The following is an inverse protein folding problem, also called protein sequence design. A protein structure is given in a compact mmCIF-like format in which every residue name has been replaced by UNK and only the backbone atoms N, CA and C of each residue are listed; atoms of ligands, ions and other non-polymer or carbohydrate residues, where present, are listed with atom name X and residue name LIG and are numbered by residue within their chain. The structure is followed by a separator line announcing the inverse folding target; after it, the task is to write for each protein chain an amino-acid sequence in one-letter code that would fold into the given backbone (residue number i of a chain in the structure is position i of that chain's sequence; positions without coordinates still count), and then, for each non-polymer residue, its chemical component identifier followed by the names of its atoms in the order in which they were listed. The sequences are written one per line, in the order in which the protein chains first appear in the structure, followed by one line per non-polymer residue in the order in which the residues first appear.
data_IF_742093782883
#
_entry.id   IF_742093782883
#
_cell.length_a   1.000
_cell.length_b   1.000
_cell.length_c   1.000
_cell.angle_alpha   90.00
_cell.angle_beta   90.00
_cell.angle_gamma   90.00
#
_symmetry.space_group_name_H-M   'P 1'
#
loop_
_entity.id
_entity.type
_entity.pdbx_description
1 polymer ?
#
# COMPACT_ATOMS: atom_id res chain seq x y z
N UNK A 1 8.80 1.01 -3.43
CA UNK A 1 8.91 0.34 -2.29
C UNK A 1 8.01 -0.49 -2.33
N UNK A 2 7.87 -1.64 -1.31
CA UNK A 2 6.58 -2.35 -0.76
C UNK A 2 6.53 -2.94 0.13
N UNK A 3 5.67 -2.72 0.59
CA UNK A 3 4.60 -2.93 2.31
C UNK A 3 3.48 -4.09 1.63
N UNK A 4 4.25 -4.84 2.82
CA UNK A 4 3.38 -6.36 3.63
C UNK A 4 2.29 -5.67 4.26
N UNK A 5 0.75 -6.22 3.50
CA UNK A 5 -0.50 -6.06 4.62
C UNK A 5 -1.20 -7.16 4.53
N UNK A 6 -1.81 -7.34 5.67
CA UNK A 6 -2.42 -8.43 6.35
C UNK A 6 -3.24 -9.05 5.00
N UNK A 7 -3.26 -10.68 5.03
CA UNK A 7 -4.30 -10.87 4.27
C UNK A 7 -5.72 -10.96 3.52
N UNK A 8 -6.02 -10.17 2.64
CA UNK A 8 -7.30 -9.85 2.29
C UNK A 8 -7.50 -8.28 2.41
N UNK A 9 -6.38 -7.31 2.81
CA UNK A 9 -7.04 -6.11 2.81
C UNK A 9 -6.51 -5.44 1.89
N UNK A 10 -5.69 -5.61 0.87
CA UNK A 10 -4.65 -4.81 -0.37
C UNK A 10 -6.21 -4.08 -0.65
N UNK A 11 -7.38 -4.88 -1.27
CA UNK A 11 -8.43 -3.49 -1.96
C UNK A 11 -9.04 -2.38 -1.12
N UNK A 12 -9.03 -3.05 0.33
CA UNK A 12 -9.51 -1.84 1.17
C UNK A 12 -8.57 -0.64 1.52
N UNK A 13 -7.45 -1.10 1.73
CA UNK A 13 -6.51 -0.16 1.70
C UNK A 13 -5.73 0.70 0.22
N UNK A 14 -6.10 -0.22 -0.23
CA UNK A 14 -6.01 0.88 -1.86
C UNK A 14 -7.23 2.31 -2.02
N UNK A 15 -8.24 1.84 -1.32
CA UNK A 15 -9.35 2.67 -1.34
C UNK A 15 -9.29 3.89 -0.45
N UNK A 16 -9.03 3.50 0.60
CA UNK A 16 -8.21 4.26 1.91
C UNK A 16 -7.23 5.54 1.68
N UNK A 17 -6.25 4.62 1.32
CA UNK A 17 -5.08 5.60 0.49
C UNK A 17 -5.26 6.13 -0.80
N UNK A 18 -6.46 6.21 -1.68
CA UNK A 18 -6.91 6.92 -2.69
C UNK A 18 -8.04 7.89 -1.85
N UNK A 19 -8.14 8.22 -0.88
CA UNK A 19 -9.38 9.28 0.11
C UNK A 19 -8.37 9.94 0.65
N UNK A 20 -6.78 9.40 1.31
CA UNK A 20 -6.08 10.04 1.79
C UNK A 20 -5.29 11.29 0.50
N UNK A 21 -5.87 10.45 -1.03
CA UNK A 21 -4.89 11.20 -1.60
C UNK A 21 -3.25 10.63 -2.00
N UNK A 22 -3.28 9.27 -1.43
CA UNK A 22 -1.68 8.61 -1.45
C UNK A 22 -1.70 7.70 -2.76
N UNK A 23 -0.53 8.29 -3.90
CA UNK A 23 -0.12 7.15 -4.64
C UNK A 23 0.29 6.32 -4.12
N UNK A 24 -0.25 4.99 -4.31
CA UNK A 24 -0.03 3.57 -4.16
C UNK A 24 -0.26 3.13 -5.56
N UNK A 25 -0.05 1.46 -5.06
CA UNK A 25 -0.81 0.11 -6.43
C UNK A 25 -0.66 -0.86 -5.42
N UNK A 26 -1.37 -1.73 -5.95
CA UNK A 26 -1.52 -3.06 -5.29
C UNK A 26 -0.28 -4.00 -5.84
N UNK A 27 -0.12 -4.59 -5.24
CA UNK A 27 1.04 -5.85 -5.74
C UNK A 27 0.70 -6.73 -6.76
N UNK A 28 -0.90 -6.98 -6.80
CA UNK A 28 -1.59 -7.98 -7.93
C UNK A 28 -1.61 -7.26 -9.22
N UNK A 29 -1.16 -6.03 -9.17
CA UNK A 29 -0.73 -5.28 -10.81
C UNK A 29 0.01 -5.57 -11.17
N UNK A 30 1.47 -6.16 -10.55
CA UNK A 30 2.77 -6.74 -11.01
C UNK A 30 3.09 -8.22 -11.00
N UNK A 31 1.75 -8.63 -10.60
CA UNK A 31 1.87 -10.16 -10.86
C UNK A 31 1.77 -10.33 -12.25
N UNK A 32 2.85 -11.45 -12.33
CA UNK A 32 2.52 -12.35 -13.85
C UNK A 32 1.04 -13.43 -14.24
N UNK A 33 0.99 -13.12 -14.80
CA UNK A 33 -0.56 -13.82 -15.15
C UNK A 33 -0.65 -15.66 -14.79
N UNK A 34 0.99 -15.93 -15.08
CA UNK A 34 1.42 -17.84 -14.90
C UNK A 34 1.94 -17.68 -13.74
N UNK A 35 1.84 -16.45 -12.67
CA UNK A 35 2.62 -17.05 -11.36
C UNK A 35 2.11 -17.95 -10.70
N UNK A 36 2.85 -19.22 -10.25
CA UNK A 36 2.41 -20.05 -9.01
C UNK A 36 2.54 -20.03 -7.42
N UNK A 37 3.36 -18.08 -7.42
CA UNK A 37 3.78 -18.14 -5.77
C UNK A 37 2.26 -17.93 -5.20
N UNK A 38 2.44 -17.87 -3.98
CA UNK A 38 1.33 -17.54 -3.22
C UNK A 38 0.63 -15.71 -3.53
N UNK A 39 -0.52 -15.75 -2.95
CA UNK A 39 -1.18 -14.46 -2.88
C UNK A 39 -0.45 -13.81 -1.84
N UNK A 40 -0.29 -13.08 -2.14
CA UNK A 40 0.43 -11.84 -0.69
C UNK A 40 0.20 -10.45 -1.11
N UNK A 41 -0.83 -10.11 0.39
CA UNK A 41 -1.37 -8.44 -0.43
C UNK A 41 -0.23 -7.79 0.36
N UNK A 42 0.28 -6.55 -0.59
CA UNK A 42 0.57 -5.69 -0.90
C UNK A 42 0.87 -4.53 -1.18
N UNK A 43 1.19 -3.37 -1.07
CA UNK A 43 1.45 -2.01 -1.72
C UNK A 43 2.73 -2.02 -2.33
N UNK A 44 2.95 -1.08 -3.53
CA UNK A 44 3.65 -0.31 -3.82
C UNK A 44 3.56 0.68 -3.46
N UNK A 45 4.53 1.07 -3.21
CA UNK A 45 5.00 2.70 -3.04
C UNK A 45 6.01 3.02 -3.72
N UNK A 46 5.27 4.04 -4.63
CA UNK A 46 6.23 5.01 -5.69
C UNK A 46 6.70 5.82 -4.99
N UNK A 47 8.38 5.80 -5.03
CA UNK A 47 9.39 6.62 -4.62
C UNK A 47 9.28 7.86 -6.07
N UNK A 48 8.90 9.12 -5.73
CA UNK A 48 9.00 10.05 -6.53
C UNK A 48 9.56 10.88 -5.02
N UNK A 49 10.68 11.45 -5.42
CA UNK A 49 11.32 12.58 -4.43
C UNK A 49 10.90 13.61 -4.10
N UNK A 50 9.38 13.84 -3.12
CA UNK A 50 8.49 14.45 -2.74
C UNK A 50 8.99 15.89 -2.15
N UNK A 51 8.76 17.33 -2.62
CA UNK A 51 9.25 17.69 -1.97
C UNK A 51 9.27 17.92 -0.25
N UNK A 52 10.00 18.23 -0.09
CA UNK A 52 10.58 17.45 1.80
C UNK A 52 9.21 17.96 2.65
N UNK A 53 8.63 19.09 2.43
CA UNK A 53 7.36 18.95 3.47
C UNK A 53 6.36 17.87 2.80
N UNK A 54 5.97 17.55 1.86
CA UNK A 54 5.40 16.61 1.45
C UNK A 54 5.21 15.38 2.40
N UNK A 55 6.40 14.61 2.19
CA UNK A 55 6.24 13.43 3.23
C UNK A 55 5.98 12.98 4.25
N UNK A 56 6.23 14.20 5.48
CA UNK A 56 5.22 13.96 6.38
C UNK A 56 3.83 13.56 6.09
N UNK A 57 3.10 14.49 5.74
CA UNK A 57 1.55 14.05 5.33
C UNK A 57 1.19 12.98 4.33
N UNK A 58 2.80 12.18 3.55
CA UNK A 58 2.33 11.22 2.79
C UNK A 58 2.77 9.86 3.75
N UNK A 59 3.26 10.04 5.09
CA UNK A 59 3.62 9.42 5.84
C UNK A 59 2.37 9.16 7.21
N UNK A 60 1.47 10.04 7.27
CA UNK A 60 0.18 10.61 7.86
C UNK A 60 -0.96 9.57 7.03
N UNK A 61 -1.01 9.77 6.01
CA UNK A 61 -2.06 9.28 5.19
C UNK A 61 -1.63 8.10 5.12
N UNK A 62 -0.47 6.96 4.99
CA UNK A 62 -0.31 6.22 4.85
C UNK A 62 -0.69 5.27 6.22
N UNK A 63 -0.30 5.73 7.54
CA UNK A 63 -0.43 5.29 8.64
C UNK A 63 -2.09 5.29 8.98
N UNK A 64 -2.79 6.17 8.43
CA UNK A 64 -4.06 6.35 8.44
C UNK A 64 -4.97 5.19 7.32
N UNK A 65 -4.22 4.98 6.37
CA UNK A 65 -4.41 3.72 5.05
C UNK A 65 -4.21 2.38 5.69
N UNK A 66 -3.59 2.39 6.46
CA UNK A 66 -3.25 0.69 6.79
C UNK A 66 -3.89 -0.01 7.98
N UNK A 67 -4.29 -1.36 7.41
CA UNK A 67 -5.33 -2.11 8.27
C UNK A 67 -4.36 -1.99 9.71
N UNK A 68 -5.08 -1.70 10.75
CA UNK A 68 -4.15 -2.10 12.25
C UNK A 68 -4.69 -3.33 11.65
N UNK A 69 -3.11 -3.38 12.52
CA UNK A 69 -2.81 -5.43 12.69
C UNK A 69 -3.66 -5.77 14.04
N UNK A 70 -4.71 -6.81 14.24
CA UNK A 70 -4.97 -7.80 15.33
C UNK A 70 -4.39 -8.85 15.23
N UNK A 71 -3.23 -8.86 15.21
CA UNK A 71 -2.29 -9.83 15.57
C UNK A 71 -1.74 -9.47 16.62
N UNK A 72 -2.05 -9.98 17.80
CA UNK A 72 -1.15 -10.21 18.97
C UNK A 72 -0.40 -11.75 19.09
#
# INVERSE_FOLDING_TARGET
MVLRLPPGTEQSTLRAAAWQGLAVHGLDRYRHPESTAERSDALVVGYGTPPDHGWSGALDALCAALPFDSTG
#
